data_IF_825563944017
#
_entry.id   IF_825563944017
#
_cell.length_a   1.000
_cell.length_b   1.000
_cell.length_c   1.000
_cell.angle_alpha   90.00
_cell.angle_beta   90.00
_cell.angle_gamma   90.00
#
_symmetry.space_group_name_H-M   'P 1'
#
loop_
_entity.id
_entity.type
_entity.pdbx_description
1 polymer ?
#
# COMPACT_ATOMS: atom_id res chain seq x y z
N UNK A 1 4.72 -31.20 10.46
CA UNK A 1 5.04 -31.07 8.81
C UNK A 1 3.47 -30.92 8.74
N UNK A 2 2.43 -29.81 8.29
CA UNK A 2 0.94 -29.71 7.76
C UNK A 2 1.14 -29.49 6.11
N UNK A 3 0.71 -30.11 5.73
CA UNK A 3 0.02 -29.79 4.59
C UNK A 3 0.19 -28.16 4.04
N UNK A 4 0.53 -28.15 2.39
CA UNK A 4 0.40 -26.92 1.83
C UNK A 4 -1.32 -27.08 1.65
N UNK A 5 -1.73 -25.50 2.27
CA UNK A 5 -3.16 -25.51 1.63
C UNK A 5 -3.43 -25.10 0.05
N UNK A 6 -4.25 -25.65 -0.40
CA UNK A 6 -4.12 -25.64 -2.39
C UNK A 6 -4.32 -23.77 -2.77
N UNK A 7 -3.78 -23.04 -2.38
CA UNK A 7 -3.86 -21.42 -2.72
C UNK A 7 -3.16 -20.71 -1.86
N UNK A 8 -2.18 -20.81 -1.11
CA UNK A 8 -0.92 -20.44 -0.91
C UNK A 8 -0.27 -19.15 -1.81
N UNK A 9 -0.96 -18.19 -1.96
CA UNK A 9 -0.04 -17.68 -3.10
C UNK A 9 0.82 -16.59 -2.14
N UNK A 10 0.90 -16.39 -1.35
CA UNK A 10 1.80 -15.95 -0.37
C UNK A 10 2.77 -16.60 0.78
N UNK A 11 3.40 -17.71 0.36
CA UNK A 11 4.67 -18.08 0.91
C UNK A 11 5.60 -17.33 1.17
N UNK A 12 5.86 -16.86 0.42
CA UNK A 12 7.00 -15.61 0.74
C UNK A 12 6.73 -14.62 1.97
N UNK A 13 5.52 -14.47 2.51
CA UNK A 13 5.44 -13.82 3.53
C UNK A 13 5.09 -14.19 5.11
N UNK A 14 6.00 -15.30 5.03
CA UNK A 14 6.26 -16.19 6.31
C UNK A 14 6.81 -15.36 7.06
N UNK A 15 6.99 -14.87 8.20
CA UNK A 15 7.50 -14.54 9.73
C UNK A 15 8.93 -15.16 10.10
N UNK A 16 9.97 -14.68 9.91
CA UNK A 16 11.35 -15.69 10.56
C UNK A 16 11.31 -14.76 11.44
N UNK A 17 12.13 -15.27 12.28
CA UNK A 17 11.75 -14.63 13.92
C UNK A 17 13.06 -13.72 14.07
N UNK A 18 14.41 -13.31 13.01
CA UNK A 18 15.26 -13.66 13.51
C UNK A 18 16.34 -12.41 13.11
N UNK A 19 15.12 -11.25 12.26
CA UNK A 19 15.64 -10.19 11.63
C UNK A 19 16.30 -9.19 12.87
N UNK A 20 17.16 -8.56 12.13
CA UNK A 20 17.50 -7.18 12.92
C UNK A 20 16.60 -6.06 12.57
N UNK A 21 15.61 -5.77 13.81
CA UNK A 21 15.36 -4.37 13.45
C UNK A 21 15.43 -3.08 12.70
N UNK A 22 17.28 -2.84 13.32
CA UNK A 22 18.16 -2.06 12.47
C UNK A 22 17.92 -2.14 10.82
N UNK A 23 17.44 -3.31 10.31
CA UNK A 23 17.94 -3.44 8.79
C UNK A 23 16.11 -2.99 8.51
N UNK A 24 15.38 -2.60 9.29
CA UNK A 24 14.12 -2.09 8.79
C UNK A 24 13.60 -0.90 8.84
N UNK A 25 14.73 0.12 8.96
CA UNK A 25 14.27 1.34 8.92
C UNK A 25 15.42 1.84 7.96
N UNK A 26 15.63 3.58 7.44
CA UNK A 26 16.43 4.53 6.74
C UNK A 26 17.35 4.17 8.04
N UNK A 27 17.28 4.78 9.39
CA UNK A 27 18.12 5.33 10.15
C UNK A 27 18.00 6.78 10.73
N UNK A 28 18.09 7.56 11.57
CA UNK A 28 18.12 8.65 12.17
C UNK A 28 19.26 9.60 11.06
N UNK A 29 19.95 8.72 10.59
CA UNK A 29 20.98 9.82 9.70
C UNK A 29 21.01 9.34 8.69
N UNK A 30 19.94 8.32 7.87
CA UNK A 30 20.26 7.28 6.48
C UNK A 30 21.49 7.02 6.85
N UNK A 31 21.22 5.59 7.66
CA UNK A 31 22.41 4.87 7.58
C UNK A 31 22.62 3.43 7.51
N UNK A 32 21.16 3.50 6.59
CA UNK A 32 20.51 2.31 5.64
C UNK A 32 20.91 3.18 4.27
N UNK A 33 20.64 4.72 3.55
CA UNK A 33 20.66 4.99 2.38
C UNK A 33 21.12 4.36 1.39
N UNK A 34 22.18 3.81 1.59
CA UNK A 34 22.69 2.42 0.49
C UNK A 34 21.88 1.71 -0.21
N UNK A 35 21.25 0.88 0.59
CA UNK A 35 20.07 -0.60 0.68
C UNK A 35 19.15 0.06 0.16
N UNK A 36 18.59 1.26 0.99
CA UNK A 36 17.40 1.75 0.02
C UNK A 36 17.32 2.12 -1.26
N UNK A 37 17.87 2.91 -1.59
CA UNK A 37 18.92 3.29 -2.76
C UNK A 37 18.71 2.01 -3.94
N UNK A 38 19.58 1.14 -3.68
CA UNK A 38 19.82 0.18 -4.71
C UNK A 38 17.84 -1.00 -4.43
N UNK A 39 17.39 -0.83 -3.84
CA UNK A 39 16.32 -1.06 -3.33
C UNK A 39 14.90 -0.39 -4.24
N UNK A 40 15.01 0.91 -4.07
CA UNK A 40 14.49 1.63 -4.94
C UNK A 40 14.54 1.74 -6.72
N UNK A 41 16.01 1.64 -7.07
CA UNK A 41 16.21 1.59 -8.38
C UNK A 41 15.68 0.03 -8.88
N UNK A 42 16.24 -1.06 -8.12
CA UNK A 42 15.59 -2.13 -8.16
C UNK A 42 14.51 -2.19 -8.81
N UNK A 43 13.17 -1.87 -7.69
CA UNK A 43 11.66 -2.08 -7.99
C UNK A 43 11.38 -1.18 -9.42
N UNK A 44 12.13 -0.09 -9.59
CA UNK A 44 11.84 1.28 -10.67
C UNK A 44 12.28 0.24 -12.12
N UNK A 45 13.75 0.04 -11.78
CA UNK A 45 14.39 -0.81 -12.97
C UNK A 45 13.24 -2.05 -13.38
N UNK A 46 12.74 -2.79 -12.47
CA UNK A 46 11.82 -4.25 -13.22
C UNK A 46 10.45 -3.27 -13.80
N UNK A 47 9.50 -2.94 -12.89
CA UNK A 47 8.82 -1.72 -14.00
C UNK A 47 8.80 -1.30 -14.92
N UNK A 48 10.23 -0.72 -15.70
CA UNK A 48 10.53 -0.32 -16.61
C UNK A 48 10.67 -1.12 -17.61
N UNK A 49 11.29 -2.57 -16.99
CA UNK A 49 11.14 -3.80 -18.13
C UNK A 49 9.81 -3.88 -18.31
N UNK A 50 9.21 -4.60 -17.71
CA UNK A 50 7.67 -4.59 -17.63
C UNK A 50 7.11 -3.48 -18.90
N UNK A 51 7.20 -2.76 -18.60
CA UNK A 51 6.62 -1.77 -19.78
C UNK A 51 7.09 -1.53 -21.01
N UNK A 52 8.31 -2.19 -20.84
CA UNK A 52 9.17 -2.37 -22.21
C UNK A 52 8.65 -3.61 -23.05
N UNK A 53 8.31 -4.60 -22.22
CA UNK A 53 8.44 -6.49 -22.79
C UNK A 53 7.02 -6.63 -22.59
N UNK A 54 5.82 -6.08 -22.26
CA UNK A 54 4.75 -6.49 -22.10
C UNK A 54 4.01 -6.43 -23.55
N UNK A 55 4.16 -5.38 -24.63
CA UNK A 55 3.94 -5.39 -26.29
C UNK A 55 4.89 -5.22 -26.42
N UNK A 56 6.43 -5.90 -26.71
CA UNK A 56 7.48 -5.84 -27.11
C UNK A 56 7.50 -5.19 -28.85
N UNK A 57 6.36 -5.47 -29.75
CA UNK A 57 6.35 -4.55 -30.48
C UNK A 57 5.94 -3.10 -30.64
N UNK A 58 5.08 -3.06 -30.16
CA UNK A 58 4.81 -1.41 -29.61
C UNK A 58 5.93 -0.16 -30.16
N UNK A 59 5.41 0.60 -30.98
CA UNK A 59 6.40 1.92 -31.64
C UNK A 59 6.55 2.38 -30.27
N UNK A 60 8.14 3.34 -30.13
CA UNK A 60 8.14 4.44 -29.30
C UNK A 60 7.39 6.00 -29.84
N UNK A 61 6.21 5.93 -28.67
CA UNK A 61 5.32 7.02 -28.99
C UNK A 61 6.85 8.73 -28.21
N UNK A 62 7.11 8.38 -27.57
CA UNK A 62 7.93 9.39 -27.52
C UNK A 62 9.36 9.23 -27.61
N UNK A 63 9.86 9.53 -28.80
CA UNK A 63 11.32 9.50 -29.47
C UNK A 63 12.25 9.84 -28.53
N UNK A 64 13.83 9.95 -29.41
CA UNK A 64 14.70 10.52 -28.85
C UNK A 64 14.68 12.12 -28.75
N UNK A 65 14.39 12.46 -30.09
CA UNK A 65 14.30 14.50 -30.42
C UNK A 65 13.29 14.59 -29.90
N UNK A 66 12.13 14.30 -29.43
CA UNK A 66 10.94 14.61 -28.90
C UNK A 66 11.29 14.94 -27.82
N UNK A 67 12.54 13.93 -26.73
CA UNK A 67 12.68 14.10 -25.35
C UNK A 67 13.68 15.58 -25.21
N UNK A 68 14.30 15.53 -26.17
CA UNK A 68 15.38 16.40 -26.51
C UNK A 68 15.03 17.88 -26.96
N UNK A 69 13.81 18.38 -27.17
CA UNK A 69 13.26 19.48 -27.62
C UNK A 69 13.45 20.37 -26.77
N UNK A 70 13.10 22.23 -27.14
CA UNK A 70 13.03 22.66 -26.08
C UNK A 70 12.18 23.23 -24.97
N UNK A 71 10.84 22.28 -25.76
CA UNK A 71 9.53 22.34 -25.58
C UNK A 71 9.85 21.42 -23.62
N UNK A 72 10.25 20.23 -24.40
CA UNK A 72 10.49 19.03 -23.15
C UNK A 72 11.46 19.70 -22.25
N UNK A 73 12.64 19.85 -22.59
CA UNK A 73 13.66 20.37 -22.25
C UNK A 73 13.20 21.72 -20.18
N UNK A 74 12.23 22.84 -21.10
CA UNK A 74 12.45 23.62 -20.33
C UNK A 74 10.91 23.02 -19.66
N UNK A 75 10.13 22.36 -19.86
CA UNK A 75 9.01 22.06 -18.82
C UNK A 75 9.98 21.01 -18.39
N UNK A 76 11.14 20.43 -18.36
CA UNK A 76 11.57 19.38 -17.37
C UNK A 76 11.92 20.07 -16.46
N UNK A 77 12.59 21.50 -16.85
CA UNK A 77 13.59 22.39 -15.68
C UNK A 77 12.64 22.94 -15.26
N UNK A 78 11.14 23.42 -15.32
CA UNK A 78 10.53 23.70 -14.81
C UNK A 78 9.67 23.05 -13.00
N UNK A 79 9.42 21.85 -13.84
CA UNK A 79 9.54 20.71 -12.73
C UNK A 79 10.62 19.95 -11.47
N UNK A 80 12.07 20.26 -11.66
CA UNK A 80 12.67 19.70 -11.30
C UNK A 80 12.95 21.23 -10.47
N UNK A 81 12.83 22.27 -10.82
CA UNK A 81 12.87 23.40 -9.93
C UNK A 81 12.24 23.65 -9.45
N UNK A 82 10.81 23.36 -9.50
CA UNK A 82 9.78 23.37 -8.38
C UNK A 82 9.85 22.29 -7.49
N UNK A 83 9.97 20.90 -7.61
CA UNK A 83 10.41 19.74 -7.27
C UNK A 83 11.56 20.12 -5.89
N UNK A 84 12.62 20.81 -6.27
CA UNK A 84 13.78 20.96 -5.36
C UNK A 84 13.01 22.24 -4.62
N UNK A 85 12.03 23.23 -4.96
CA UNK A 85 11.41 24.17 -3.58
C UNK A 85 10.77 23.30 -3.09
N UNK A 86 9.75 22.31 -3.59
CA UNK A 86 8.85 21.58 -2.41
C UNK A 86 9.96 20.77 -1.58
N UNK A 87 10.71 20.18 -1.84
CA UNK A 87 11.63 19.54 -1.47
C UNK A 87 12.44 19.79 -0.20
N UNK A 88 12.45 21.68 -0.55
CA UNK A 88 13.29 22.68 0.62
C UNK A 88 12.09 22.95 1.69
N UNK A 89 10.82 22.87 1.32
CA UNK A 89 10.07 23.46 2.42
C UNK A 89 9.13 22.24 3.00
N UNK A 90 9.75 20.85 2.60
CA UNK A 90 9.72 19.52 3.21
C UNK A 90 10.34 19.54 4.46
N UNK A 91 11.09 20.18 4.44
CA UNK A 91 12.29 20.05 5.13
C UNK A 91 12.22 21.13 6.64
N UNK A 92 10.94 21.70 6.69
CA UNK A 92 10.43 22.87 7.98
C UNK A 92 9.36 21.69 8.40
N UNK A 93 8.96 20.29 8.30
CA UNK A 93 8.29 19.64 8.69
C UNK A 93 9.23 18.92 10.36
N UNK A 94 8.40 18.51 11.30
CA UNK A 94 9.74 18.11 12.20
C UNK A 94 9.86 16.58 12.07
N UNK A 95 10.96 16.59 12.43
CA UNK A 95 11.91 15.14 12.05
C UNK A 95 11.70 14.05 12.73
N UNK A 96 10.71 13.18 12.17
CA UNK A 96 9.31 12.25 12.62
C UNK A 96 10.54 10.65 13.04
N UNK A 97 11.73 11.36 12.18
CA UNK A 97 12.58 9.96 11.94
C UNK A 97 14.15 9.98 13.58
N UNK A 98 13.67 10.98 14.04
CA UNK A 98 14.87 11.66 14.81
C UNK A 98 14.54 10.57 16.32
N UNK A 99 15.07 10.24 16.98
CA UNK A 99 14.72 9.89 18.18
C UNK A 99 14.53 10.51 19.75
N UNK A 100 14.98 11.93 18.75
CA UNK A 100 14.78 13.49 19.94
C UNK A 100 13.36 13.83 19.56
N UNK A 101 12.73 12.79 18.60
CA UNK A 101 10.85 13.72 18.35
C UNK A 101 10.48 12.53 19.08
N UNK A 102 9.56 13.17 20.22
CA UNK A 102 8.71 12.09 21.42
C UNK A 102 7.59 12.50 21.32
N UNK A 103 6.35 12.97 20.49
CA UNK A 103 5.38 13.31 20.97
C UNK A 103 3.91 13.14 20.69
N UNK A 104 3.55 12.95 19.30
CA UNK A 104 2.55 12.57 18.28
C UNK A 104 3.05 10.68 17.94
N UNK A 105 2.25 10.78 17.52
CA UNK A 105 1.76 8.46 16.89
C UNK A 105 2.51 8.89 15.55
N UNK A 106 3.69 9.58 15.62
CA UNK A 106 4.65 9.25 14.18
C UNK A 106 6.35 8.95 14.24
N UNK A 107 5.99 7.94 13.76
CA UNK A 107 7.75 7.79 13.57
C UNK A 107 8.37 7.68 12.20
N UNK A 108 9.80 7.13 12.24
CA UNK A 108 10.05 6.09 10.91
C UNK A 108 9.24 5.33 10.80
N UNK A 109 9.03 5.25 9.02
CA UNK A 109 8.51 3.87 8.20
C UNK A 109 9.39 2.76 7.80
N UNK A 110 8.72 1.76 8.22
CA UNK A 110 9.47 0.64 8.26
C UNK A 110 9.68 0.38 6.48
N UNK A 111 10.99 0.39 5.57
CA UNK A 111 11.56 -0.26 4.71
C UNK A 111 10.49 -1.10 3.85
N UNK A 112 10.54 -1.99 4.53
CA UNK A 112 9.04 -3.19 3.38
C UNK A 112 7.70 -2.38 3.37
N UNK A 113 7.57 -1.46 4.59
CA UNK A 113 6.38 -0.45 3.62
C UNK A 113 6.13 0.92 2.70
N UNK A 114 7.34 1.31 3.31
CA UNK A 114 7.66 2.11 2.05
C UNK A 114 8.45 1.47 0.51
N UNK A 115 8.97 0.44 0.35
CA UNK A 115 8.99 -0.32 -0.75
C UNK A 115 7.81 -0.78 -1.21
N UNK A 116 6.61 -1.75 -0.49
CA UNK A 116 5.39 -2.06 -0.39
C UNK A 116 4.78 -0.77 -1.41
N UNK A 117 4.50 0.27 -0.66
CA UNK A 117 4.12 1.41 -1.66
C UNK A 117 4.74 2.26 -2.74
N UNK A 118 6.11 2.25 -2.81
CA UNK A 118 6.58 2.69 -3.89
C UNK A 118 5.92 1.45 -5.15
N UNK A 119 6.10 0.48 -5.17
CA UNK A 119 5.87 -0.48 -5.96
C UNK A 119 4.44 -0.41 -6.07
N UNK A 120 3.53 -0.65 -5.53
CA UNK A 120 2.24 -0.41 -5.91
C UNK A 120 2.06 1.39 -6.36
N UNK A 121 2.42 1.87 -6.15
CA UNK A 121 2.22 3.48 -6.60
C UNK A 121 2.44 3.11 -8.73
N UNK A 122 3.54 2.67 -8.46
CA UNK A 122 4.02 2.90 -9.78
C UNK A 122 2.86 2.13 -10.87
N UNK A 123 2.15 0.84 -10.47
CA UNK A 123 1.09 0.33 -10.95
C UNK A 123 0.07 0.99 -10.43
N UNK A 124 -0.41 2.02 -10.05
CA UNK A 124 -1.16 2.63 -9.31
C UNK A 124 -3.06 1.45 -9.46
N UNK A 125 -3.07 0.63 -8.70
CA UNK A 125 -4.12 -0.48 -9.28
C UNK A 125 -4.91 0.27 -8.30
N UNK A 126 -6.33 -0.16 -8.72
CA UNK A 126 -7.45 0.41 -8.11
C UNK A 126 -8.75 -0.83 -7.25
N UNK A 127 -8.00 -1.11 -6.34
CA UNK A 127 -8.78 -2.07 -5.61
C UNK A 127 -10.14 -1.79 -4.82
N UNK A 128 -10.60 -1.00 -5.61
CA UNK A 128 -12.76 -1.48 -5.64
C UNK A 128 -12.83 -2.41 -6.28
N UNK A 129 -12.14 -2.54 -7.48
CA UNK A 129 -12.41 -3.64 -8.63
C UNK A 129 -11.39 -4.73 -8.85
N UNK A 130 -11.53 -6.02 -8.48
CA UNK A 130 -10.60 -7.13 -9.14
C UNK A 130 -9.75 -6.96 -10.06
N UNK A 131 -10.79 -6.40 -10.73
CA UNK A 131 -10.39 -6.49 -12.66
C UNK A 131 -9.18 -5.29 -12.44
N UNK A 132 -9.37 -4.15 -12.05
CA UNK A 132 -8.12 -2.84 -12.11
C UNK A 132 -6.81 -3.37 -10.94
N UNK A 133 -7.67 -4.20 -10.01
CA UNK A 133 -5.88 -4.62 -9.00
C UNK A 133 -6.32 -5.89 -8.71
N UNK A 134 -5.98 -7.01 -9.94
CA UNK A 134 -5.84 -8.26 -9.46
C UNK A 134 -5.34 -9.01 -8.11
N UNK A 135 -4.27 -8.12 -7.95
CA UNK A 135 -2.87 -8.62 -7.14
C UNK A 135 -3.12 -7.79 -5.96
N UNK A 136 -3.58 -6.49 -6.36
CA UNK A 136 -3.30 -5.68 -4.64
C UNK A 136 -4.64 -6.22 -3.56
N UNK A 137 -5.86 -6.39 -4.68
CA UNK A 137 -7.17 -7.40 -3.99
C UNK A 137 -6.55 -8.23 -3.29
N UNK A 138 -6.45 -9.11 -3.59
CA UNK A 138 -6.13 -10.06 -3.16
C UNK A 138 -4.88 -10.28 -2.09
N UNK A 139 -3.57 -9.46 -2.27
CA UNK A 139 -2.88 -8.97 -0.77
C UNK A 139 -4.02 -7.67 0.01
N UNK A 140 -4.90 -7.56 -0.45
CA UNK A 140 -5.85 -7.03 0.75
C UNK A 140 -6.58 -7.63 1.47
N UNK A 141 -7.14 -8.64 1.25
CA UNK A 141 -7.96 -9.66 1.56
C UNK A 141 -7.19 -10.53 2.69
N UNK A 142 -5.51 -10.97 2.11
CA UNK A 142 -4.64 -11.53 2.99
C UNK A 142 -4.48 -10.70 4.39
N UNK A 143 -3.92 -9.42 4.18
CA UNK A 143 -3.96 -8.30 4.97
C UNK A 143 -4.76 -8.14 6.14
N UNK A 144 -6.50 -8.78 5.44
CA UNK A 144 -7.48 -8.80 6.33
C UNK A 144 -7.78 -9.66 7.04
N UNK A 145 -7.08 -11.14 6.49
CA UNK A 145 -7.08 -11.98 7.13
C UNK A 145 -5.93 -12.45 8.32
N UNK A 146 -4.70 -11.67 7.89
CA UNK A 146 -3.42 -11.69 8.90
C UNK A 146 -4.03 -10.56 10.39
N UNK A 147 -4.71 -9.37 10.20
CA UNK A 147 -5.38 -8.71 10.99
C UNK A 147 -6.52 -9.36 12.34
N UNK A 148 -7.32 -10.12 11.09
CA UNK A 148 -8.04 -10.72 12.09
C UNK A 148 -7.60 -12.40 13.43
N UNK A 149 -6.73 -12.80 12.56
CA UNK A 149 -6.08 -13.92 13.78
C UNK A 149 -5.07 -13.19 14.43
N UNK A 150 -4.48 -11.79 14.01
CA UNK A 150 -3.69 -11.30 15.26
C UNK A 150 -4.72 -10.72 16.19
N UNK A 151 -5.27 -10.40 16.25
CA UNK A 151 -6.45 -10.14 17.33
C UNK A 151 -7.52 -11.23 18.01
N UNK A 152 -7.28 -12.81 17.37
CA UNK A 152 -7.80 -13.82 17.84
C UNK A 152 -9.12 -13.89 17.18
N UNK A 153 -9.61 -13.69 15.94
CA UNK A 153 -10.20 -14.22 15.11
C UNK A 153 -10.33 -14.96 14.73
N UNK A 154 -11.02 -16.23 13.94
CA UNK A 154 -10.87 -17.50 13.35
C UNK A 154 -10.40 -16.37 11.63
N UNK A 155 -9.25 -16.41 11.15
CA UNK A 155 -9.51 -15.89 9.95
C UNK A 155 -10.26 -16.41 8.68
N UNK A 156 -10.81 -17.78 8.95
CA UNK A 156 -11.65 -18.47 7.74
C UNK A 156 -12.85 -17.55 7.72
N UNK A 157 -13.26 -17.27 8.48
CA UNK A 157 -14.90 -16.77 9.14
C UNK A 157 -15.04 -15.51 9.05
N UNK A 158 -13.70 -14.62 9.68
CA UNK A 158 -14.11 -13.12 9.75
C UNK A 158 -13.83 -12.77 8.30
N UNK A 159 -13.67 -11.64 8.25
CA UNK A 159 -13.26 -10.45 7.41
C UNK A 159 -13.35 -9.08 7.57
N UNK A 160 -12.42 -8.26 6.94
CA UNK A 160 -11.78 -7.07 7.14
C UNK A 160 -10.71 -6.53 5.72
N UNK A 161 -10.79 -5.26 5.93
CA UNK A 161 -9.92 -4.75 4.64
C UNK A 161 -9.34 -3.41 5.10
N UNK A 162 -8.70 -2.84 4.25
CA UNK A 162 -7.68 -1.26 4.79
C UNK A 162 -9.02 -0.23 4.43
N UNK A 163 -8.95 0.58 5.75
CA UNK A 163 -9.90 1.86 5.52
C UNK A 163 -8.51 3.13 5.13
N UNK A 164 -8.77 3.76 4.99
CA UNK A 164 -8.53 5.35 4.66
C UNK A 164 -7.35 6.07 6.27
N UNK A 165 -8.32 5.31 7.53
CA UNK A 165 -7.70 5.63 8.59
C UNK A 165 -9.08 5.17 9.47
N UNK A 166 -8.76 5.42 11.17
CA UNK A 166 -8.91 4.59 12.27
C UNK A 166 -11.05 5.52 12.63
N UNK A 167 -11.02 7.00 11.86
CA UNK A 167 -12.00 7.29 12.07
C UNK A 167 -12.78 6.63 10.59
N UNK A 168 -12.61 6.63 9.73
CA UNK A 168 -13.57 5.77 8.99
C UNK A 168 -13.66 4.33 8.96
N UNK A 169 -13.09 3.91 9.61
CA UNK A 169 -13.19 2.14 9.87
C UNK A 169 -14.08 2.53 11.60
N UNK A 170 -13.80 3.48 11.84
CA UNK A 170 -15.18 3.17 13.12
C UNK A 170 -16.62 3.82 12.74
N UNK A 171 -16.75 4.80 11.83
CA UNK A 171 -17.85 4.73 11.40
C UNK A 171 -18.60 3.81 11.04
N UNK A 172 -17.88 2.74 9.61
CA UNK A 172 -18.01 1.81 8.94
C UNK A 172 -18.54 0.74 10.01
N UNK A 173 -17.84 0.46 11.28
CA UNK A 173 -18.24 -0.49 12.61
C UNK A 173 -19.49 -0.19 13.19
N UNK A 174 -19.72 1.59 13.03
CA UNK A 174 -20.77 1.89 13.84
C UNK A 174 -22.31 2.24 12.90
N UNK A 175 -21.92 1.74 11.60
CA UNK A 175 -23.36 1.61 10.21
C UNK A 175 -23.27 0.11 10.38
N UNK A 176 -21.64 -0.64 10.46
CA UNK A 176 -22.76 -2.52 10.44
C UNK A 176 -23.53 -2.57 11.96
N UNK A 177 -22.78 -2.33 13.15
CA UNK A 177 -23.75 -2.14 14.57
C UNK A 177 -25.21 -1.79 14.78
N UNK A 178 -25.16 -0.45 13.99
CA UNK A 178 -26.51 -0.12 13.52
C UNK A 178 -27.08 -1.11 12.60
N UNK A 179 -27.14 -1.49 11.29
CA UNK A 179 -27.73 -2.47 10.58
C UNK A 179 -28.06 -3.82 11.31
N UNK A 180 -26.93 -4.43 11.90
CA UNK A 180 -27.32 -5.79 12.68
C UNK A 180 -28.47 -5.05 13.51
N UNK A 181 -28.85 -4.18 14.49
CA UNK A 181 -29.72 -3.99 15.48
C UNK A 181 -31.08 -3.52 15.25
N UNK A 182 -31.19 -3.42 13.81
CA UNK A 182 -32.90 -3.44 13.44
C UNK A 182 -32.98 -4.22 12.17
N UNK A 183 -31.95 -5.02 12.15
CA UNK A 183 -32.25 -6.36 11.10
C UNK A 183 -33.49 -7.31 11.52
N UNK A 184 -33.71 -7.82 12.48
CA UNK A 184 -34.56 -8.80 13.17
C UNK A 184 -36.16 -7.68 13.05
N UNK A 185 -35.94 -6.63 13.22
CA UNK A 185 -36.99 -5.66 13.56
C UNK A 185 -37.53 -5.95 11.95
N UNK A 186 -36.64 -5.51 11.14
CA UNK A 186 -36.84 -5.39 9.96
C UNK A 186 -37.73 -7.03 8.95
N UNK A 187 -36.97 -8.08 9.52
CA UNK A 187 -37.66 -9.03 9.46
C UNK A 187 -38.45 -9.72 9.83
N UNK A 188 -38.57 -9.65 11.11
CA UNK A 188 -40.41 -9.56 11.44
C UNK A 188 -41.49 -8.64 11.04
N UNK A 189 -41.39 -7.51 10.56
CA UNK A 189 -42.24 -6.32 9.61
C UNK A 189 -42.59 -7.09 8.49
N UNK A 190 -41.53 -8.03 8.00
CA UNK A 190 -41.48 -8.03 6.12
C UNK A 190 -42.46 -9.77 6.34
N UNK A 191 -41.95 -10.34 7.81
CA UNK A 191 -42.85 -11.67 8.16
C UNK A 191 -44.13 -11.09 8.00
N UNK A 192 -44.66 -10.46 9.03
CA UNK A 192 -46.26 -9.93 9.27
C UNK A 192 -47.09 -9.33 7.93
N UNK A 193 -46.10 -8.70 7.07
CA UNK A 193 -46.67 -8.11 5.96
C UNK A 193 -47.19 -9.23 5.05
N UNK A 194 -46.40 -10.58 5.18
CA UNK A 194 -45.95 -11.85 4.06
C UNK A 194 -46.54 -13.05 5.00
N UNK A 195 -47.24 -12.76 5.70
CA UNK A 195 -48.29 -13.83 6.79
C UNK A 195 -47.38 -15.05 6.81
N UNK A 196 -45.97 -15.03 6.51
CA UNK A 196 -45.01 -16.43 7.21
C UNK A 196 -44.83 -16.06 8.51
#
# INVERSE_FOLDING_TARGET
MSEPEPNDTASHLRARDDFPLTAWFLGPRGENAVAWSELFEHIFTDYVHWRRNYFPADPWIVGRVKRRSPEHESWYDWLTSHLDVILSELKYHFPFHSPRYNAHMLSELSLPAVLGYYAGLLYNPNNVTAEAAPITVALELEVGRMISAMLGYNPKRAWAHICSGGTVATIEALWVARAAQFAPLIAREICQERGV
#
